data_IF_640449222230
#
_entry.id   IF_640449222230
#
_cell.length_a   1.000
_cell.length_b   1.000
_cell.length_c   1.000
_cell.angle_alpha   90.00
_cell.angle_beta   90.00
_cell.angle_gamma   90.00
#
_symmetry.space_group_name_H-M   'P 1'
#
loop_
_entity.id
_entity.type
_entity.pdbx_description
1 polymer ?
#
# COMPACT_ATOMS: atom_id res chain seq x y z
N UNK A 1 -12.13 -0.03 -11.70
CA UNK A 1 -10.87 0.55 -10.47
C UNK A 1 -9.81 -0.39 -9.70
N UNK A 2 -8.44 -0.52 -10.27
CA UNK A 2 -7.94 -1.40 -9.74
C UNK A 2 -7.56 -1.69 -8.25
N UNK A 3 -7.77 -3.19 -7.96
CA UNK A 3 -7.62 -3.24 -6.26
C UNK A 3 -6.34 -2.99 -5.66
N UNK A 4 -5.73 -2.89 -4.76
CA UNK A 4 -4.16 -2.75 -4.12
C UNK A 4 -4.17 -3.94 -3.94
N UNK A 5 -4.90 -5.11 -3.33
CA UNK A 5 -4.56 -6.24 -3.73
C UNK A 5 -3.92 -7.28 -4.80
N UNK A 6 -4.78 -6.73 -5.86
CA UNK A 6 -4.49 -7.48 -7.38
C UNK A 6 -3.06 -6.85 -7.66
N UNK A 7 -2.66 -5.67 -7.12
CA UNK A 7 -1.58 -4.81 -7.58
C UNK A 7 -0.53 -5.31 -6.97
N UNK A 8 -0.92 -5.90 -5.55
CA UNK A 8 0.30 -6.60 -4.69
C UNK A 8 0.81 -7.76 -5.13
N UNK A 9 -0.67 -8.77 -5.22
CA UNK A 9 -0.52 -9.69 -6.17
C UNK A 9 0.72 -9.95 -7.25
N UNK A 10 0.70 -8.80 -8.44
CA UNK A 10 0.92 -8.87 -9.51
C UNK A 10 2.33 -8.37 -9.44
N UNK A 11 2.80 -7.96 -8.27
CA UNK A 11 4.15 -7.34 -7.38
C UNK A 11 4.83 -8.52 -7.23
N UNK A 12 3.86 -9.16 -6.65
CA UNK A 12 4.72 -10.50 -6.26
C UNK A 12 4.77 -11.25 -7.51
N UNK A 13 4.10 -11.86 -8.02
CA UNK A 13 4.75 -12.48 -9.64
C UNK A 13 5.40 -12.14 -10.33
N UNK A 14 5.82 -10.65 -10.33
CA UNK A 14 6.95 -10.42 -11.05
C UNK A 14 8.37 -10.54 -10.24
N UNK A 15 8.24 -10.45 -8.65
CA UNK A 15 9.36 -10.94 -7.92
C UNK A 15 9.81 -12.01 -8.93
N UNK A 16 9.51 -13.10 -8.23
CA UNK A 16 9.46 -14.70 -8.25
C UNK A 16 9.65 -15.14 -9.54
N UNK A 17 8.90 -14.58 -10.49
CA UNK A 17 8.89 -15.28 -11.88
C UNK A 17 8.07 -16.27 -12.11
N UNK A 18 7.62 -16.94 -11.23
CA UNK A 18 6.51 -17.87 -11.38
C UNK A 18 5.53 -17.82 -10.49
N UNK A 19 4.23 -18.48 -10.84
CA UNK A 19 3.21 -18.13 -10.23
C UNK A 19 3.21 -19.01 -9.01
N UNK A 20 3.53 -20.33 -8.95
CA UNK A 20 3.63 -21.61 -7.87
C UNK A 20 5.08 -20.63 -6.93
N UNK A 21 5.60 -19.91 -6.92
CA UNK A 21 6.07 -19.72 -5.93
C UNK A 21 5.81 -18.23 -5.34
N UNK A 22 5.23 -17.73 -6.09
CA UNK A 22 4.55 -16.38 -5.66
C UNK A 22 2.95 -16.60 -4.83
N UNK A 23 2.46 -17.56 -5.57
CA UNK A 23 1.01 -17.88 -4.69
C UNK A 23 1.48 -18.29 -3.55
N UNK A 24 2.66 -19.60 -3.23
CA UNK A 24 3.58 -19.96 -2.15
C UNK A 24 3.28 -18.87 -1.11
N UNK A 25 4.54 -17.47 -1.37
CA UNK A 25 4.98 -17.03 -0.95
C UNK A 25 3.57 -15.94 -0.38
N UNK A 26 2.85 -15.78 -0.57
CA UNK A 26 1.22 -14.93 -0.45
C UNK A 26 0.56 -15.97 0.36
N UNK A 27 0.94 -17.24 0.43
CA UNK A 27 -0.02 -18.33 1.35
C UNK A 27 -1.71 -18.31 0.51
N UNK A 28 -1.42 -18.28 -0.58
CA UNK A 28 -2.91 -18.57 -1.37
C UNK A 28 -3.01 -19.48 -2.14
N UNK A 29 -3.60 -20.15 -3.11
CA UNK A 29 -4.48 -20.68 -3.80
C UNK A 29 -3.66 -20.13 -5.04
N UNK A 30 -2.60 -21.11 -5.82
CA UNK A 30 -2.02 -20.73 -7.80
C UNK A 30 -3.54 -20.08 -8.63
N UNK A 31 -4.70 -20.93 -8.19
CA UNK A 31 -6.22 -20.22 -8.78
C UNK A 31 -6.48 -19.38 -8.50
N UNK A 32 -6.47 -18.98 -7.41
CA UNK A 32 -7.03 -17.54 -6.79
C UNK A 32 -5.37 -16.06 -7.43
N UNK A 33 -4.06 -16.79 -7.26
CA UNK A 33 -3.44 -15.82 -7.84
C UNK A 33 -3.56 -15.64 -9.72
N UNK A 34 -3.41 -16.96 -10.65
CA UNK A 34 -4.33 -16.61 -11.53
C UNK A 34 -5.32 -15.83 -11.69
N UNK A 35 -6.10 -16.32 -11.40
CA UNK A 35 -7.72 -15.22 -11.55
C UNK A 35 -7.64 -13.59 -11.10
N UNK A 36 -6.90 -13.47 -10.49
CA UNK A 36 -6.53 -12.13 -9.95
C UNK A 36 -5.84 -11.69 -10.99
N UNK A 37 -4.49 -11.60 -11.77
CA UNK A 37 -3.83 -11.60 -12.66
C UNK A 37 -4.14 -11.43 -13.63
N UNK A 38 -5.33 -12.01 -14.41
CA UNK A 38 -6.33 -12.62 -15.28
C UNK A 38 -7.08 -11.49 -15.38
N UNK A 39 -7.89 -11.27 -14.26
CA UNK A 39 -8.73 -10.19 -14.29
C UNK A 39 -8.20 -8.65 -14.14
N UNK A 40 -7.09 -8.69 -13.59
CA UNK A 40 -6.13 -7.18 -13.57
C UNK A 40 -5.96 -6.94 -14.91
N UNK A 41 -5.19 -7.98 -16.17
CA UNK A 41 -5.33 -7.95 -17.45
C UNK A 41 -6.24 -7.56 -18.37
N UNK A 42 -7.05 -8.56 -18.23
CA UNK A 42 -8.26 -7.54 -18.46
C UNK A 42 -8.69 -5.98 -18.39
N UNK A 43 -8.76 -5.49 -16.88
CA UNK A 43 -9.12 -4.53 -16.70
C UNK A 43 -8.14 -3.44 -17.63
N UNK A 44 -7.25 -3.92 -17.22
CA UNK A 44 -5.92 -2.60 -18.35
C UNK A 44 -6.30 -2.65 -19.56
N UNK A 45 -6.77 -4.06 -20.25
CA UNK A 45 -5.99 -4.37 -21.59
C UNK A 45 -4.72 -4.63 -22.35
N UNK A 46 -3.87 -5.28 -21.41
CA UNK A 46 -3.04 -5.62 -20.97
C UNK A 46 -2.28 -6.55 -20.89
N UNK A 47 -1.56 -7.42 -21.69
CA UNK A 47 -0.43 -8.84 -21.47
C UNK A 47 0.39 -8.41 -20.46
N UNK A 48 0.49 -8.75 -19.43
CA UNK A 48 1.43 -8.71 -18.35
C UNK A 48 1.99 -10.04 -18.07
N UNK A 49 1.85 -10.93 -18.40
CA UNK A 49 2.88 -12.17 -18.24
C UNK A 49 3.21 -12.58 -19.61
N UNK A 50 4.19 -13.11 -20.31
CA UNK A 50 4.01 -14.58 -21.35
C UNK A 50 4.23 -15.90 -20.77
N UNK A 51 3.62 -17.08 -21.06
CA UNK A 51 3.70 -17.88 -20.72
C UNK A 51 4.91 -18.63 -21.32
N UNK A 52 6.08 -19.12 -21.07
CA UNK A 52 6.65 -20.32 -22.10
C UNK A 52 6.99 -21.18 -21.13
N UNK A 53 7.49 -22.18 -21.52
CA UNK A 53 8.24 -23.74 -21.17
C UNK A 53 9.21 -23.59 -20.18
N UNK A 54 9.89 -22.41 -19.50
CA UNK A 54 10.95 -21.91 -18.57
C UNK A 54 10.41 -21.22 -17.75
N UNK A 55 8.71 -20.81 -17.65
CA UNK A 55 8.57 -20.14 -16.95
C UNK A 55 7.69 -18.98 -16.92
N UNK A 56 7.34 -18.03 -16.17
CA UNK A 56 6.28 -16.64 -16.51
C UNK A 56 7.37 -15.19 -16.59
N UNK A 57 7.05 -14.91 -17.93
CA UNK A 57 7.52 -13.77 -18.15
C UNK A 57 7.07 -12.44 -17.93
N UNK A 58 7.52 -11.49 -17.47
CA UNK A 58 6.98 -9.93 -17.31
C UNK A 58 7.13 -9.29 -19.06
N UNK A 59 6.15 -8.74 -19.04
CA UNK A 59 6.16 -8.00 -20.67
C UNK A 59 7.02 -6.69 -19.90
N UNK A 60 7.11 -5.91 -21.50
CA UNK A 60 7.58 -4.56 -21.19
C UNK A 60 6.44 -3.50 -20.40
N UNK A 61 4.69 -3.97 -20.96
CA UNK A 61 3.79 -3.39 -20.15
C UNK A 61 3.66 -3.83 -18.67
N UNK A 62 4.39 -5.20 -18.20
CA UNK A 62 4.07 -5.48 -16.65
C UNK A 62 6.00 -4.39 -16.41
N UNK A 63 7.04 -4.55 -17.23
CA UNK A 63 7.83 -4.06 -16.14
C UNK A 63 7.45 -2.39 -15.73
N UNK A 64 6.57 -1.35 -17.19
CA UNK A 64 6.42 -0.35 -16.36
C UNK A 64 5.22 -0.25 -15.51
N UNK A 65 4.39 -1.11 -15.21
CA UNK A 65 3.64 -1.30 -14.20
C UNK A 65 4.03 -1.56 -12.93
N UNK A 66 4.92 -2.27 -12.67
CA UNK A 66 5.92 -2.84 -12.03
C UNK A 66 6.44 -1.79 -11.05
N UNK A 67 7.16 -1.21 -11.97
CA UNK A 67 7.84 0.29 -11.48
C UNK A 67 6.98 1.24 -10.88
N UNK A 68 6.17 1.99 -11.40
CA UNK A 68 4.87 2.10 -10.78
C UNK A 68 3.90 1.90 -9.84
N UNK A 69 3.86 0.63 -9.74
CA UNK A 69 2.96 -0.01 -8.40
C UNK A 69 4.00 -0.10 -7.38
N UNK A 70 5.23 -0.61 -7.17
CA UNK A 70 5.73 -0.37 -6.10
C UNK A 70 5.71 0.80 -4.55
N UNK A 71 5.78 1.99 -5.53
CA UNK A 71 5.87 3.33 -4.73
C UNK A 71 4.49 3.19 -3.91
N UNK A 72 2.89 2.80 -4.57
CA UNK A 72 2.00 3.10 -4.28
C UNK A 72 1.60 2.05 -3.33
N UNK A 73 1.76 0.72 -3.40
CA UNK A 73 2.50 -0.39 -2.23
C UNK A 73 2.90 0.27 -1.03
N UNK A 74 3.92 0.84 -1.32
CA UNK A 74 4.97 1.24 -0.39
C UNK A 74 4.27 2.56 0.79
N UNK A 75 3.67 3.36 0.48
CA UNK A 75 3.03 4.29 0.59
C UNK A 75 1.72 3.83 1.39
N UNK A 76 0.83 3.34 0.63
CA UNK A 76 -0.52 2.27 1.25
C UNK A 76 0.45 1.70 2.81
N UNK A 77 1.44 0.77 2.67
CA UNK A 77 1.97 0.11 3.66
C UNK A 77 2.29 0.84 5.14
N UNK A 78 3.02 1.94 4.08
CA UNK A 78 3.37 2.83 5.47
C UNK A 78 2.17 3.58 6.20
N UNK A 79 1.30 4.29 5.82
CA UNK A 79 0.23 5.22 5.96
C UNK A 79 -1.00 4.03 7.06
N UNK A 80 -0.86 2.68 6.78
CA UNK A 80 -1.64 1.59 7.45
C UNK A 80 -0.44 1.82 9.15
N UNK A 81 1.15 1.28 8.87
CA UNK A 81 2.00 1.38 9.49
C UNK A 81 1.80 2.42 10.66
N UNK A 82 1.04 3.77 10.08
CA UNK A 82 1.78 4.86 10.66
C UNK A 82 0.33 5.43 11.25
N UNK A 83 -0.36 5.11 11.17
CA UNK A 83 -1.78 5.26 11.84
C UNK A 83 -1.98 3.58 12.49
N UNK A 84 -1.28 2.55 12.94
CA UNK A 84 -1.85 1.43 14.09
C UNK A 84 -0.38 1.84 15.05
N UNK A 85 0.23 2.66 15.00
CA UNK A 85 1.13 2.97 16.04
C UNK A 85 0.75 4.30 16.73
N UNK A 86 -0.38 4.93 16.23
CA UNK A 86 -0.81 6.88 16.84
C UNK A 86 -1.53 6.03 17.11
N UNK A 87 -1.85 5.66 18.18
CA UNK A 87 -2.99 5.29 19.27
C UNK A 87 -3.47 7.27 19.31
N UNK A 88 -4.71 7.64 19.25
CA UNK A 88 -4.93 9.36 19.50
C UNK A 88 -4.28 9.42 20.92
N UNK A 89 -3.40 10.46 20.94
CA UNK A 89 -3.24 11.15 21.71
C UNK A 89 -4.31 11.68 22.46
N UNK A 90 -4.63 11.00 23.84
CA UNK A 90 -6.08 11.81 24.52
C UNK A 90 -5.32 13.24 24.50
N UNK A 91 -6.05 14.42 24.06
CA UNK A 91 -6.01 15.67 24.23
C UNK A 91 -5.55 16.14 26.03
N UNK A 92 -4.38 16.20 26.34
CA UNK A 92 -3.96 16.49 27.29
C UNK A 92 -4.42 18.13 28.01
N UNK A 93 -5.64 18.08 28.29
CA UNK A 93 -6.18 19.41 28.16
C UNK A 93 -5.53 20.17 29.29
N UNK A 94 -4.50 21.46 29.13
CA UNK A 94 -3.87 21.89 30.37
C UNK A 94 -4.38 23.42 30.22
N UNK A 95 -5.74 23.34 31.00
CA UNK A 95 -6.24 25.05 31.06
C UNK A 95 -4.85 25.41 32.16
N UNK A 96 -4.90 26.36 31.32
CA UNK A 96 -3.94 27.92 32.01
C UNK A 96 -4.83 28.79 31.89
N UNK A 97 -4.97 29.18 33.68
CA UNK A 97 -6.01 30.35 33.86
C UNK A 97 -5.07 31.63 34.02
N UNK A 98 -4.30 32.38 33.03
CA UNK A 98 -4.03 33.69 33.08
C UNK A 98 -4.07 34.35 34.33
N UNK A 99 -3.05 34.35 35.51
CA UNK A 99 -3.30 35.84 36.34
C UNK A 99 -2.57 36.53 35.90
N UNK A 100 -3.07 37.50 36.04
CA UNK A 100 -3.02 39.31 35.66
C UNK A 100 -2.91 39.76 37.30
N UNK A 101 -2.28 40.22 37.80
CA UNK A 101 -1.43 41.25 38.55
C UNK A 101 -1.79 41.98 38.19
N UNK A 102 -2.46 43.54 38.84
CA UNK A 102 -2.36 44.45 38.46
C UNK A 102 -2.39 45.48 39.71
N UNK A 103 -1.49 46.48 39.89
CA UNK A 103 -1.47 46.60 41.11
C UNK A 103 -2.23 48.77 40.51
N UNK A 104 -3.41 48.68 41.00
CA UNK A 104 -4.50 49.70 40.95
C UNK A 104 -3.73 50.84 42.18
N UNK A 105 -2.68 52.08 41.29
CA UNK A 105 -2.18 52.83 42.22
C UNK A 105 -3.64 54.01 42.92
N UNK A 106 -3.49 54.33 43.80
CA UNK A 106 -4.60 55.35 44.40
C UNK A 106 -5.09 56.35 44.05
N UNK A 107 -6.19 56.24 43.61
CA UNK A 107 -7.53 57.11 42.88
C UNK A 107 -7.38 58.13 43.85
N UNK A 108 -6.49 59.47 43.84
CA UNK A 108 -6.94 60.36 44.42
C UNK A 108 -8.16 61.08 44.59
#
# INVERSE_FOLDING_TARGET
MVELRSLAYFVTACQHESLARAAEHLGIALSTLSVSLKALEDELGLELFRRTSSGLYPTTAARWLFRAAVPVLLTEGFARRWLAHRKPARPHVLTVAPSLNFTLGRIS
#
